data_IF_246663692516
#
_entry.id   IF_246663692516
#
_cell.length_a   1.000
_cell.length_b   1.000
_cell.length_c   1.000
_cell.angle_alpha   90.00
_cell.angle_beta   90.00
_cell.angle_gamma   90.00
#
_symmetry.space_group_name_H-M   'P 1'
#
loop_
_entity.id
_entity.type
_entity.pdbx_description
1 polymer ?
#
# COMPACT_ATOMS: atom_id res chain seq x y z
N UNK A 1 -7.90 0.61 -7.32
CA UNK A 1 -7.47 0.30 -5.42
C UNK A 1 -6.33 1.37 -5.16
N UNK A 2 -6.20 2.37 -4.65
CA UNK A 2 -5.56 3.21 -4.87
C UNK A 2 -4.13 2.54 -3.98
N UNK A 3 -3.07 2.85 -4.07
CA UNK A 3 -2.17 2.92 -2.94
C UNK A 3 -1.52 4.29 -2.45
N UNK A 4 -2.21 4.00 -1.12
CA UNK A 4 -1.66 5.35 0.00
C UNK A 4 -0.42 5.26 0.68
N UNK A 5 0.73 6.23 0.61
CA UNK A 5 1.89 6.48 1.52
C UNK A 5 1.62 6.65 3.21
N UNK A 6 1.82 5.78 4.04
CA UNK A 6 1.63 5.52 5.25
C UNK A 6 3.16 5.97 5.91
N UNK A 7 2.40 6.69 7.41
CA UNK A 7 3.82 7.05 8.06
C UNK A 7 3.51 7.03 9.59
N UNK A 8 3.98 5.87 10.54
CA UNK A 8 3.64 5.20 11.95
C UNK A 8 4.43 7.04 12.24
N UNK A 9 3.96 7.52 13.51
CA UNK A 9 4.17 8.65 13.85
C UNK A 9 5.50 8.02 15.29
N UNK A 10 4.74 7.07 15.84
CA UNK A 10 5.71 6.62 17.17
C UNK A 10 7.02 6.28 17.03
N UNK A 11 7.11 5.68 15.72
CA UNK A 11 8.50 5.11 15.10
C UNK A 11 9.56 5.71 14.03
N UNK A 12 8.28 6.38 13.07
CA UNK A 12 8.87 6.65 12.23
C UNK A 12 8.47 5.98 10.55
N UNK A 13 8.57 4.74 10.87
CA UNK A 13 8.10 3.94 9.72
C UNK A 13 7.55 4.31 8.75
N UNK A 14 7.89 3.97 7.43
CA UNK A 14 7.21 4.54 6.32
C UNK A 14 7.01 3.57 5.21
N UNK A 15 5.63 2.83 5.05
CA UNK A 15 5.20 2.17 4.25
C UNK A 15 4.32 2.37 3.24
N UNK A 16 3.53 1.16 2.27
CA UNK A 16 2.53 1.29 1.56
C UNK A 16 1.46 0.54 1.95
N UNK A 17 -0.22 1.04 1.77
CA UNK A 17 -1.48 0.40 2.12
C UNK A 17 -1.97 0.79 0.81
N UNK A 18 -3.09 -0.58 1.07
CA UNK A 18 -3.99 -0.18 -0.19
C UNK A 18 -5.39 -0.53 0.34
N UNK A 19 -6.03 0.49 -0.39
CA UNK A 19 -7.60 -0.06 -0.08
C UNK A 19 -8.01 -0.39 -1.36
N UNK A 20 -9.16 -1.28 -1.25
CA UNK A 20 -9.23 -2.28 -2.41
C UNK A 20 -10.92 -1.33 -3.05
N UNK A 21 -11.00 -1.26 -4.54
CA UNK A 21 -11.58 -0.50 -5.25
C UNK A 21 -13.55 -1.26 -4.61
N UNK A 22 -13.98 0.15 -4.83
CA UNK A 22 -15.44 -0.06 -4.36
C UNK A 22 -15.59 -0.40 -2.32
N UNK A 23 -14.47 -0.23 -1.58
CA UNK A 23 -14.27 -0.33 -0.51
C UNK A 23 -13.70 1.56 0.37
N UNK A 24 -14.57 1.49 1.27
CA UNK A 24 -14.11 2.82 2.03
C UNK A 24 -12.56 2.89 2.68
N UNK A 25 -12.01 3.79 2.62
CA UNK A 25 -11.10 3.74 3.30
C UNK A 25 -11.14 3.45 5.21
N UNK A 26 -9.84 2.65 5.35
CA UNK A 26 -10.16 2.46 6.85
C UNK A 26 -9.98 3.71 7.80
N UNK A 27 -10.79 3.18 9.04
CA UNK A 27 -10.92 4.33 10.01
C UNK A 27 -9.95 4.40 11.12
N UNK A 28 -9.02 2.93 11.02
CA UNK A 28 -7.19 2.80 11.38
C UNK A 28 -6.30 2.31 10.83
N UNK A 29 -5.50 2.87 10.74
CA UNK A 29 -4.31 2.27 10.30
C UNK A 29 -3.61 1.62 10.81
N UNK A 30 -2.76 0.31 10.58
CA UNK A 30 -1.98 0.02 11.72
C UNK A 30 -0.29 0.31 11.21
N UNK A 31 0.81 0.38 12.18
CA UNK A 31 2.13 0.33 11.64
C UNK A 31 2.65 -1.46 11.69
N UNK A 32 3.13 -1.51 10.70
CA UNK A 32 3.77 -3.07 9.94
C UNK A 32 4.86 -3.20 11.28
N UNK A 33 5.03 -2.52 11.35
CA UNK A 33 6.99 -2.75 12.25
C UNK A 33 6.25 -2.58 13.52
N UNK A 34 5.78 -1.64 14.27
CA UNK A 34 5.52 -1.46 15.60
C UNK A 34 4.44 -1.83 16.28
N UNK A 35 3.49 -2.12 15.30
CA UNK A 35 1.93 -2.31 15.83
C UNK A 35 1.10 -1.12 16.18
N UNK A 36 1.44 0.04 16.24
CA UNK A 36 0.77 1.32 16.61
C UNK A 36 -0.40 1.68 15.52
N UNK A 37 -1.67 1.45 16.30
CA UNK A 37 -2.96 2.39 15.72
C UNK A 37 -2.93 3.74 15.18
N UNK A 38 -1.68 4.43 15.42
CA UNK A 38 -1.60 5.58 14.64
C UNK A 38 -0.60 5.83 13.00
N UNK A 39 -1.03 4.90 12.51
CA UNK A 39 -0.40 4.88 10.99
C UNK A 39 -1.54 5.98 10.51
N UNK A 40 -0.62 6.90 9.64
CA UNK A 40 -1.53 7.50 9.22
C UNK A 40 -1.49 7.17 7.56
N UNK A 41 -1.82 7.78 6.77
CA UNK A 41 -2.05 8.30 5.15
C UNK A 41 -1.11 9.75 4.89
N UNK A 42 0.23 9.79 4.46
CA UNK A 42 1.02 11.05 4.16
C UNK A 42 0.14 12.13 3.84
N UNK A 43 -0.09 13.29 4.51
CA UNK A 43 -0.87 14.36 3.90
C UNK A 43 0.11 14.76 2.64
N UNK A 44 1.30 15.26 2.48
CA UNK A 44 1.76 15.45 1.11
C UNK A 44 1.85 14.23 0.29
N UNK A 45 1.47 13.29 0.26
CA UNK A 45 1.33 12.15 -0.77
C UNK A 45 -0.27 11.74 -1.26
N UNK A 46 -0.76 12.30 -2.48
CA UNK A 46 -1.73 11.77 -3.07
C UNK A 46 -1.98 10.40 -3.10
N UNK A 47 -3.22 9.13 -3.22
CA UNK A 47 -2.83 8.50 -3.25
C UNK A 47 -2.48 7.44 -5.16
N UNK A 48 -1.72 6.82 -5.34
CA UNK A 48 -1.34 6.68 -6.70
C UNK A 48 -2.48 5.21 -7.51
N UNK A 49 -2.64 5.32 -8.50
CA UNK A 49 -3.15 3.52 -9.40
C UNK A 49 -2.35 3.05 -8.56
N UNK A 50 -3.00 1.30 -8.51
CA UNK A 50 -2.56 0.50 -8.64
C UNK A 50 -1.42 -0.21 -9.95
N UNK A 51 -0.38 -0.50 -9.94
CA UNK A 51 0.30 -0.92 -11.40
C UNK A 51 -0.50 -1.95 -12.28
N UNK A 52 -1.03 -2.84 -11.34
CA UNK A 52 -2.28 -3.70 -12.20
C UNK A 52 -3.55 -2.94 -12.76
N UNK A 53 -3.88 -1.60 -12.48
CA UNK A 53 -5.01 -1.39 -13.21
C UNK A 53 -4.63 0.22 -14.66
N UNK A 54 -3.23 0.10 -14.43
CA UNK A 54 -2.30 0.41 -15.17
C UNK A 54 -1.46 -0.16 -16.40
N UNK A 55 -2.50 -0.68 -17.62
CA UNK A 55 -1.69 -1.64 -18.49
C UNK A 55 -0.53 -2.08 -18.63
N UNK A 56 -0.31 -3.39 -17.26
CA UNK A 56 0.84 -4.69 -18.01
C UNK A 56 0.34 -5.84 -17.13
N UNK A 57 0.27 -6.37 -17.88
CA UNK A 57 -0.13 -8.09 -17.92
C UNK A 57 0.70 -8.94 -16.85
N UNK A 58 1.65 -8.18 -16.41
CA UNK A 58 3.01 -8.74 -16.31
C UNK A 58 2.91 -8.70 -14.66
N UNK A 59 1.77 -8.69 -13.96
CA UNK A 59 1.75 -8.51 -12.47
C UNK A 59 2.29 -7.66 -11.68
N UNK A 60 1.94 -7.18 -10.31
CA UNK A 60 2.65 -6.81 -9.85
C UNK A 60 3.84 -7.36 -8.39
N UNK A 61 4.87 -6.28 -8.50
CA UNK A 61 5.78 -6.78 -7.31
C UNK A 61 5.31 -6.94 -5.82
N UNK A 62 4.39 -6.20 -5.91
CA UNK A 62 3.66 -6.03 -4.66
C UNK A 62 3.10 -7.84 -4.13
N UNK A 63 2.19 -8.42 -5.15
CA UNK A 63 1.47 -9.18 -5.40
C UNK A 63 1.97 -10.97 -5.91
N UNK A 64 3.32 -10.43 -6.07
CA UNK A 64 4.26 -11.82 -6.91
C UNK A 64 4.45 -11.55 -8.19
N UNK A 65 3.96 -10.70 -8.65
CA UNK A 65 4.46 -10.22 -9.96
C UNK A 65 5.65 -10.03 -10.36
N UNK A 66 6.36 -11.12 -10.55
CA UNK A 66 7.53 -11.23 -10.74
C UNK A 66 7.98 -12.46 -11.43
N UNK A 67 8.59 -12.51 -12.63
CA UNK A 67 8.60 -13.75 -13.94
C UNK A 67 9.19 -15.11 -12.67
N UNK A 68 7.98 -15.87 -13.23
CA UNK A 68 7.92 -17.42 -12.16
C UNK A 68 8.59 -17.66 -13.58
N UNK A 69 10.51 -17.86 -12.95
CA UNK A 69 11.15 -18.81 -13.51
C UNK A 69 10.50 -20.54 -12.86
N UNK A 70 9.86 -20.60 -13.82
CA UNK A 70 9.37 -22.47 -14.42
C UNK A 70 10.67 -23.04 -14.04
N UNK A 71 11.44 -23.27 -12.56
CA UNK A 71 12.17 -24.24 -12.75
C UNK A 71 11.62 -25.99 -12.15
#
# INVERSE_FOLDING_TARGET
MPIHQLQCPDCGHQFSGMVFAGTREPEKWVCSQCGCERARPREDCLPVPHPLESAHGAGCPCCGGGDVRLD
#
